data_IF_242091088447
#
_entry.id   IF_242091088447
#
_cell.length_a   1.000
_cell.length_b   1.000
_cell.length_c   1.000
_cell.angle_alpha   90.00
_cell.angle_beta   90.00
_cell.angle_gamma   90.00
#
_symmetry.space_group_name_H-M   'P 1'
#
loop_
_entity.id
_entity.type
_entity.pdbx_description
1 polymer ?
#
# COMPACT_ATOMS: atom_id res chain seq x y z
N UNK A 1 -39.56 21.39 13.69
CA UNK A 1 -38.46 21.70 13.01
C UNK A 1 -36.92 21.49 14.05
N UNK A 2 -35.87 20.24 13.84
CA UNK A 2 -35.12 19.83 14.43
C UNK A 2 -34.34 20.70 13.68
N UNK A 3 -33.19 21.60 14.64
CA UNK A 3 -31.97 21.98 13.82
C UNK A 3 -31.43 21.19 13.08
N UNK A 4 -30.87 20.52 12.16
CA UNK A 4 -29.71 19.56 12.10
C UNK A 4 -28.30 19.91 12.89
N UNK A 5 -27.96 18.94 13.33
CA UNK A 5 -26.49 18.86 14.18
C UNK A 5 -25.58 18.78 13.31
N UNK A 6 -24.58 20.01 12.60
CA UNK A 6 -23.76 20.15 12.17
C UNK A 6 -22.45 19.16 12.80
N UNK A 7 -21.91 17.60 12.44
CA UNK A 7 -21.10 17.17 12.42
C UNK A 7 -19.80 17.97 12.30
N UNK A 8 -18.99 17.98 13.60
CA UNK A 8 -17.54 19.19 13.39
C UNK A 8 -17.10 17.58 12.95
N UNK A 9 -16.76 18.85 11.39
CA UNK A 9 -15.44 18.58 10.83
C UNK A 9 -14.47 18.54 11.51
N UNK A 10 -13.50 17.49 12.13
CA UNK A 10 -12.17 17.90 12.51
C UNK A 10 -11.53 18.47 11.57
N UNK A 11 -11.10 19.80 12.23
CA UNK A 11 -10.12 20.64 11.58
C UNK A 11 -9.01 19.56 11.24
N UNK A 12 -8.40 19.57 9.90
CA UNK A 12 -7.08 18.88 10.17
C UNK A 12 -5.76 19.83 10.26
N UNK A 13 -5.67 19.43 11.75
CA UNK A 13 -4.03 20.21 12.11
C UNK A 13 -3.76 18.78 12.89
N UNK A 14 -3.49 17.45 12.38
CA UNK A 14 -2.73 16.93 13.07
C UNK A 14 -1.67 16.20 12.20
N UNK A 15 -0.48 16.52 12.28
CA UNK A 15 0.50 15.56 12.22
C UNK A 15 1.35 14.75 10.54
N UNK A 16 2.01 15.18 10.15
CA UNK A 16 3.05 14.91 9.01
C UNK A 16 3.25 13.27 9.90
N UNK A 17 2.42 12.42 9.75
CA UNK A 17 2.92 10.90 10.31
C UNK A 17 4.01 10.37 9.36
N UNK A 18 5.22 10.51 9.77
CA UNK A 18 6.48 10.18 8.99
C UNK A 18 6.78 8.44 9.28
N UNK A 19 5.72 8.30 7.93
CA UNK A 19 5.58 6.71 7.87
C UNK A 19 7.42 6.84 7.27
N UNK A 20 8.01 5.63 7.91
CA UNK A 20 9.43 5.64 7.95
C UNK A 20 8.97 4.97 6.33
N UNK A 21 9.80 5.10 5.32
CA UNK A 21 9.29 4.26 4.13
C UNK A 21 10.65 3.68 3.89
N UNK A 22 10.57 2.38 4.95
CA UNK A 22 11.52 1.63 4.56
C UNK A 22 11.16 0.26 3.00
N UNK A 23 11.84 0.41 2.52
CA UNK A 23 11.42 -0.66 1.30
C UNK A 23 9.97 -1.45 1.88
N UNK A 24 9.11 -1.51 1.24
CA UNK A 24 8.26 -1.91 1.25
C UNK A 24 8.29 -3.70 0.57
N UNK A 25 8.47 -4.73 1.66
CA UNK A 25 9.03 -5.96 1.06
C UNK A 25 7.65 -6.59 0.08
N UNK A 26 8.32 -6.57 -1.26
CA UNK A 26 6.92 -7.46 -1.96
C UNK A 26 6.89 -8.91 -2.06
N UNK A 27 5.76 -9.45 -1.68
CA UNK A 27 5.81 -10.56 -1.96
C UNK A 27 5.98 -11.52 -3.09
N UNK A 28 6.81 -12.67 -3.43
CA UNK A 28 7.03 -13.82 -4.42
C UNK A 28 5.97 -13.48 -4.94
N UNK A 29 5.89 -13.52 -6.44
CA UNK A 29 4.58 -13.91 -7.17
C UNK A 29 3.50 -12.17 -7.14
N UNK A 30 4.37 -11.47 -6.68
CA UNK A 30 3.41 -9.82 -6.69
C UNK A 30 3.85 -9.35 -8.29
N UNK A 31 3.44 -8.95 -8.85
CA UNK A 31 3.70 -8.08 -10.20
C UNK A 31 3.79 -6.68 -10.40
N UNK A 32 4.90 -6.09 -10.55
CA UNK A 32 4.70 -4.24 -10.27
C UNK A 32 4.63 -4.00 -12.26
N UNK A 33 3.64 -2.83 -12.50
CA UNK A 33 4.35 -2.20 -13.72
C UNK A 33 5.61 -2.19 -13.88
N UNK A 34 6.02 -2.51 -15.49
CA UNK A 34 7.27 -1.74 -16.19
C UNK A 34 6.61 -0.92 -17.42
N UNK A 35 7.87 -0.43 -18.05
CA UNK A 35 7.03 0.14 -18.94
C UNK A 35 7.10 -1.02 -20.77
N UNK A 36 7.37 -2.27 -19.77
CA UNK A 36 7.06 -3.43 -20.83
C UNK A 36 6.11 -4.37 -20.24
N UNK A 37 5.06 -3.43 -19.32
CA UNK A 37 3.88 -4.30 -18.85
C UNK A 37 4.43 -5.42 -17.57
N UNK A 38 3.38 -5.66 -17.20
CA UNK A 38 3.63 -6.58 -15.82
C UNK A 38 4.89 -7.45 -15.56
N UNK A 39 5.74 -7.10 -14.83
CA UNK A 39 6.69 -8.15 -14.37
C UNK A 39 6.47 -8.77 -13.16
N UNK A 40 6.96 -9.98 -12.70
CA UNK A 40 6.88 -10.49 -10.97
C UNK A 40 8.09 -9.91 -10.63
N UNK A 41 8.23 -9.48 -9.16
CA UNK A 41 9.49 -9.06 -9.01
C UNK A 41 10.46 -10.36 -8.58
N UNK A 42 10.23 -11.42 -8.58
CA UNK A 42 11.72 -12.53 -8.65
C UNK A 42 12.08 -12.31 -9.82
N UNK A 43 11.65 -11.61 -11.07
CA UNK A 43 12.13 -11.37 -12.40
C UNK A 43 13.13 -10.07 -12.57
N UNK A 44 12.85 -9.50 -11.57
CA UNK A 44 13.71 -8.33 -11.66
C UNK A 44 14.83 -7.72 -11.34
N UNK A 45 15.59 -7.11 -11.65
CA UNK A 45 17.40 -6.95 -10.84
C UNK A 45 17.32 -5.84 -10.99
N UNK A 46 18.53 -5.52 -10.39
CA UNK A 46 19.21 -3.83 -10.43
C UNK A 46 18.69 -3.23 -11.81
N UNK A 47 19.38 -1.98 -11.62
CA UNK A 47 19.25 -1.64 -13.64
C UNK A 47 17.88 -1.57 -14.27
N UNK A 48 16.80 -2.87 -14.15
CA UNK A 48 15.48 -2.97 -14.80
C UNK A 48 14.62 -1.30 -13.98
N UNK A 49 13.95 -0.94 -15.08
CA UNK A 49 12.53 0.19 -14.98
C UNK A 49 11.43 -0.08 -14.33
N UNK A 50 11.16 0.26 -13.72
CA UNK A 50 9.49 0.44 -12.48
C UNK A 50 8.86 1.08 -13.25
N UNK A 51 7.63 1.12 -13.07
CA UNK A 51 6.43 2.30 -14.13
C UNK A 51 5.95 2.98 -12.33
N UNK A 52 6.26 4.07 -12.35
CA UNK A 52 5.19 4.58 -10.83
C UNK A 52 4.05 5.30 -11.36
N UNK A 53 3.01 5.38 -10.49
CA UNK A 53 1.49 6.10 -10.73
C UNK A 53 1.26 6.75 -11.59
N UNK A 54 2.23 8.07 -11.75
CA UNK A 54 2.34 8.68 -12.98
C UNK A 54 2.34 8.94 -14.19
N UNK A 55 3.11 7.44 -14.44
CA UNK A 55 3.40 6.79 -15.53
C UNK A 55 5.49 6.82 -16.10
N UNK A 56 6.13 7.56 -15.39
CA UNK A 56 7.06 7.61 -15.45
C UNK A 56 8.31 6.48 -15.00
N UNK A 57 9.06 6.07 -15.63
CA UNK A 57 10.28 5.32 -15.21
C UNK A 57 10.67 5.02 -14.16
N UNK A 58 11.28 5.05 -13.81
CA UNK A 58 12.47 4.80 -12.17
C UNK A 58 13.13 3.58 -12.20
N UNK A 59 14.80 3.63 -11.92
CA UNK A 59 15.51 2.04 -11.74
C UNK A 59 15.20 1.78 -10.72
N UNK A 60 15.19 0.23 -10.63
CA UNK A 60 15.95 -0.23 -9.56
C UNK A 60 17.22 -0.22 -9.08
N UNK A 61 17.78 0.29 -8.14
CA UNK A 61 19.17 0.72 -7.33
C UNK A 61 19.86 -0.40 -6.83
N UNK A 62 18.77 -1.24 -6.28
CA UNK A 62 19.05 -2.88 -5.31
C UNK A 62 17.86 -3.78 -5.17
N UNK A 63 18.16 -4.54 -4.85
CA UNK A 63 17.38 -5.47 -4.46
C UNK A 63 17.67 -6.41 -3.57
N UNK A 64 17.04 -6.91 -2.01
CA UNK A 64 17.10 -7.38 -0.83
C UNK A 64 16.07 -8.63 -1.13
N UNK A 65 16.68 -10.19 -1.44
CA UNK A 65 16.11 -10.95 -0.77
C UNK A 65 15.71 -11.39 0.48
N UNK A 66 14.94 -11.91 1.09
CA UNK A 66 14.78 -11.87 2.47
C UNK A 66 13.33 -13.32 2.70
N UNK A 67 14.28 -14.69 3.42
CA UNK A 67 13.22 -15.65 3.13
C UNK A 67 12.97 -15.97 4.09
N UNK A 68 11.24 -15.52 4.41
CA UNK A 68 10.75 -15.71 6.10
C UNK A 68 10.26 -17.46 6.07
N UNK A 69 11.16 -18.35 7.11
CA UNK A 69 10.73 -19.71 7.40
C UNK A 69 10.13 -19.80 8.67
N UNK A 70 9.45 -21.16 8.91
CA UNK A 70 8.84 -21.31 9.75
C UNK A 70 7.43 -20.93 10.42
N UNK A 71 7.14 -21.60 11.74
CA UNK A 71 5.78 -21.22 11.60
C UNK A 71 4.92 -20.14 12.21
N UNK A 72 3.71 -19.64 11.14
CA UNK A 72 3.42 -18.51 12.20
C UNK A 72 3.88 -16.93 12.04
N UNK A 73 4.57 -16.58 10.58
CA UNK A 73 4.54 -15.44 10.13
C UNK A 73 3.11 -14.30 9.48
N UNK A 74 2.80 -13.73 10.47
CA UNK A 74 1.94 -13.19 9.92
C UNK A 74 1.87 -12.22 9.01
N UNK A 75 1.19 -11.83 7.97
CA UNK A 75 1.01 -11.05 6.90
C UNK A 75 -0.27 -10.21 6.84
N UNK A 76 -0.29 -9.06 6.14
CA UNK A 76 -1.10 -8.65 5.71
C UNK A 76 -2.01 -9.24 4.33
N UNK A 77 -3.15 -10.12 3.70
CA UNK A 77 -3.99 -9.91 3.36
C UNK A 77 -4.62 -9.34 2.20
N UNK A 78 -4.30 -8.35 1.18
CA UNK A 78 -5.64 -7.33 0.83
C UNK A 78 -6.25 -8.44 -0.30
N UNK A 79 -7.60 -8.33 -0.24
CA UNK A 79 -8.72 -9.03 -1.06
C UNK A 79 -8.45 -8.86 -2.49
N UNK A 80 -9.01 -9.97 -3.20
CA UNK A 80 -9.21 -9.60 -4.83
C UNK A 80 -10.53 -8.21 -4.56
N UNK A 81 -10.80 -7.31 -5.75
CA UNK A 81 -11.81 -6.38 -5.81
C UNK A 81 -11.56 -5.12 -4.52
N UNK A 82 -10.61 -5.73 -3.26
CA UNK A 82 -10.63 -5.10 -2.32
C UNK A 82 -10.75 -3.17 -2.87
N UNK A 83 -9.85 -2.51 -3.64
CA UNK A 83 -10.25 -1.08 -3.95
C UNK A 83 -11.63 -1.11 -4.98
N UNK A 84 -12.40 -2.12 -5.40
CA UNK A 84 -12.90 -2.22 -6.28
C UNK A 84 -12.98 -2.72 -7.48
N UNK A 85 -13.55 -2.71 -8.49
CA UNK A 85 -13.46 -4.60 -9.39
C UNK A 85 -12.40 -4.38 -10.25
N UNK A 86 -11.57 -5.31 -10.17
CA UNK A 86 -9.89 -5.83 -10.27
C UNK A 86 -9.06 -5.21 -9.96
N UNK A 87 -9.11 -4.76 -8.62
CA UNK A 87 -8.15 -3.51 -8.05
C UNK A 87 -8.30 -4.35 -6.38
N UNK A 88 -7.08 -5.23 -5.73
CA UNK A 88 -6.16 -5.88 -7.14
C UNK A 88 -7.14 -6.94 -7.77
N UNK A 89 -6.75 -7.29 -8.98
CA UNK A 89 -7.36 -9.04 -9.93
C UNK A 89 -6.92 -10.13 -8.73
N UNK A 90 -6.15 -10.23 -7.88
CA UNK A 90 -6.14 -11.47 -6.85
C UNK A 90 -5.67 -11.21 -5.81
N UNK A 91 -5.71 -11.89 -4.72
CA UNK A 91 -5.23 -11.10 -3.47
C UNK A 91 -3.45 -11.26 -3.54
N UNK A 92 -3.30 -9.63 -2.97
CA UNK A 92 -2.06 -9.42 -2.78
C UNK A 92 -1.51 -9.51 -1.21
N UNK A 93 -0.20 -10.01 -0.85
CA UNK A 93 0.04 -10.24 0.10
C UNK A 93 1.25 -8.98 0.66
N UNK A 94 1.01 -8.18 1.93
CA UNK A 94 1.90 -6.88 2.11
C UNK A 94 2.46 -7.51 3.39
N UNK A 95 3.32 -6.55 3.76
CA UNK A 95 4.37 -6.67 5.14
C UNK A 95 3.68 -5.77 5.40
N UNK A 96 3.59 -5.88 7.53
CA UNK A 96 3.17 -4.80 8.28
C UNK A 96 3.15 -3.57 8.24
N UNK A 97 4.16 -3.14 7.70
CA UNK A 97 4.49 -1.66 7.39
C UNK A 97 4.50 -1.37 6.22
N UNK A 98 3.70 -1.68 5.58
CA UNK A 98 3.58 -1.27 3.65
C UNK A 98 2.64 -0.58 4.06
N UNK A 99 2.82 0.89 3.24
CA UNK A 99 1.10 1.82 3.34
C UNK A 99 0.76 1.57 1.53
N UNK A 100 -0.20 2.30 1.76
CA UNK A 100 -1.03 2.19 0.40
C UNK A 100 -0.92 3.27 0.34
N UNK A 101 -1.50 4.16 -0.87
CA UNK A 101 -2.35 5.06 -1.54
C UNK A 101 -3.74 4.78 -0.98
N UNK A 102 -4.69 5.55 -0.60
CA UNK A 102 -6.16 5.70 -0.38
C UNK A 102 -6.13 6.60 -0.96
N UNK A 103 -7.36 6.47 -2.19
CA UNK A 103 -8.16 7.73 -2.37
C UNK A 103 -9.59 7.78 -2.28
N UNK A 104 -10.45 8.78 -2.72
CA UNK A 104 -12.28 8.91 -2.47
C UNK A 104 -13.16 9.55 -1.33
N UNK A 105 -14.20 9.40 -1.45
CA UNK A 105 -15.25 9.93 -0.90
C UNK A 105 -14.57 10.37 0.96
N UNK A 106 -14.89 8.76 0.99
CA UNK A 106 -14.69 9.14 2.89
C UNK A 106 -13.38 9.41 3.18
N UNK A 107 -12.30 9.92 2.22
CA UNK A 107 -10.95 10.92 2.85
C UNK A 107 -11.28 12.13 3.17
N UNK A 108 -12.23 12.30 1.68
CA UNK A 108 -12.56 14.07 1.49
C UNK A 108 -13.61 14.50 2.45
N UNK A 109 -14.20 13.65 2.94
CA UNK A 109 -15.42 13.74 4.40
C UNK A 109 -14.47 13.69 5.31
N UNK A 110 -13.87 12.56 5.73
CA UNK A 110 -13.22 12.49 6.79
C UNK A 110 -11.65 13.53 7.57
N UNK A 111 -11.14 13.84 6.08
CA UNK A 111 -9.65 14.56 6.72
C UNK A 111 -10.02 15.49 5.39
N UNK A 112 -10.86 15.99 4.54
CA UNK A 112 -10.49 16.85 3.96
C UNK A 112 -9.27 16.55 3.03
N UNK A 113 -8.87 15.47 2.43
CA UNK A 113 -7.80 15.22 1.54
C UNK A 113 -8.89 14.17 0.55
N UNK A 114 -8.26 14.63 -0.90
CA UNK A 114 -8.65 13.60 -1.80
C UNK A 114 -7.58 12.52 -2.10
N UNK A 115 -6.21 12.54 -1.44
CA UNK A 115 -5.25 10.80 -1.94
C UNK A 115 -4.54 10.88 -0.29
N UNK A 116 -3.98 10.07 0.20
CA UNK A 116 -3.32 9.87 1.55
C UNK A 116 -2.68 8.52 1.21
N UNK A 117 -1.13 8.60 1.93
CA UNK A 117 -0.62 7.44 2.54
C UNK A 117 -1.14 6.65 3.79
N UNK A 118 -1.71 5.40 3.74
CA UNK A 118 -1.96 4.47 5.32
C UNK A 118 -1.65 3.24 5.32
N UNK A 119 -1.06 3.20 6.52
CA UNK A 119 -0.56 2.23 6.80
C UNK A 119 -1.44 1.12 6.69
N UNK A 120 -1.34 -0.21 5.92
CA UNK A 120 -1.84 -1.18 5.16
C UNK A 120 -2.86 -2.09 6.80
N UNK A 121 -2.05 -2.08 7.73
CA UNK A 121 -2.65 -2.58 9.13
C UNK A 121 -3.25 -1.91 9.17
N UNK A 122 -3.67 -0.33 9.31
CA UNK A 122 -4.55 0.39 9.90
C UNK A 122 -6.13 0.41 9.18
N UNK A 123 -6.13 -0.59 7.70
CA UNK A 123 -7.25 -0.82 7.15
C UNK A 123 -7.94 -2.26 7.07
N UNK A 124 -6.87 -2.78 7.87
CA UNK A 124 -7.21 -4.10 8.43
C UNK A 124 -8.85 -4.01 8.85
N UNK A 125 -9.24 -4.82 8.36
CA UNK A 125 -11.12 -5.31 8.71
C UNK A 125 -11.90 -6.41 8.61
N UNK A 126 -10.27 -7.59 7.98
CA UNK A 126 -10.83 -8.66 8.55
C UNK A 126 -11.46 -9.40 6.91
N UNK A 127 -11.95 -8.64 5.93
CA UNK A 127 -12.75 -8.82 4.53
C UNK A 127 -11.86 -8.55 3.81
N UNK A 128 -11.49 -7.19 3.35
CA UNK A 128 -10.58 -6.53 2.64
C UNK A 128 -9.36 -6.28 2.65
N UNK A 129 -9.20 -5.78 4.06
CA UNK A 129 -7.87 -6.50 4.54
C UNK A 129 -7.82 -7.28 5.93
N UNK A 130 -7.04 -8.11 5.62
CA UNK A 130 -6.92 -9.23 6.63
C UNK A 130 -5.50 -9.42 7.30
N UNK A 131 -5.62 -9.51 8.38
CA UNK A 131 -4.35 -10.53 8.55
C UNK A 131 -4.47 -11.83 8.94
N UNK A 132 -3.92 -12.43 8.11
CA UNK A 132 -3.38 -14.19 7.80
C UNK A 132 -1.86 -14.49 8.47
N UNK A 133 -2.19 -16.18 8.99
CA UNK A 133 -0.47 -16.90 8.82
C UNK A 133 -0.25 -17.55 8.25
N UNK A 134 0.84 -17.55 7.80
CA UNK A 134 1.20 -18.35 6.81
C UNK A 134 2.51 -19.46 7.36
N UNK A 135 1.58 -20.71 7.32
CA UNK A 135 2.31 -21.99 7.87
C UNK A 135 3.72 -22.42 6.97
N UNK A 136 3.60 -21.86 5.42
CA UNK A 136 4.88 -22.65 4.98
C UNK A 136 6.22 -21.70 4.80
N UNK A 137 5.73 -20.06 5.54
CA UNK A 137 6.94 -19.18 5.21
C UNK A 137 6.82 -18.27 3.69
N UNK A 138 7.06 -17.27 3.19
CA UNK A 138 7.16 -16.62 2.06
C UNK A 138 8.62 -15.68 2.18
N UNK A 139 8.70 -15.88 0.83
CA UNK A 139 9.92 -14.37 0.45
C UNK A 139 9.48 -13.37 0.30
N UNK A 140 10.20 -12.17 0.81
CA UNK A 140 10.04 -10.75 0.60
C UNK A 140 11.54 -10.29 -0.51
N UNK A 141 10.86 -9.49 -1.59
CA UNK A 141 11.82 -8.71 -2.32
C UNK A 141 11.66 -6.87 -1.86
N UNK A 142 12.70 -6.72 -1.43
CA UNK A 142 12.61 -5.44 -0.63
C UNK A 142 13.61 -4.62 -1.91
N UNK A 143 12.45 -3.58 -2.72
CA UNK A 143 12.75 -2.98 -3.62
C UNK A 143 14.09 -1.59 -3.00
N UNK A 144 15.04 -0.96 -3.56
CA UNK A 144 15.60 0.13 -3.41
C UNK A 144 15.71 0.77 -4.47
N UNK A 145 14.84 1.88 -4.88
CA UNK A 145 14.52 2.83 -6.06
C UNK A 145 15.52 3.91 -5.87
N UNK A 146 15.78 4.24 -7.08
CA UNK A 146 17.18 5.69 -7.27
C UNK A 146 16.75 7.20 -7.13
N UNK A 147 15.27 6.90 -7.46
CA UNK A 147 14.37 7.38 -7.16
C UNK A 147 13.08 7.16 -6.04
N UNK A 148 12.31 7.16 -4.98
CA UNK A 148 10.87 7.98 -4.24
C UNK A 148 9.93 7.79 -4.99
N UNK A 149 8.90 6.71 -5.26
CA UNK A 149 8.08 6.70 -6.08
C UNK A 149 6.61 5.95 -5.67
N UNK A 150 5.48 6.22 -6.17
CA UNK A 150 4.22 4.96 -5.49
C UNK A 150 4.28 4.09 -6.75
N UNK A 151 5.13 2.76 -6.35
CA UNK A 151 4.85 1.88 -7.50
C UNK A 151 3.85 0.98 -7.40
N UNK A 152 3.13 0.78 -8.94
CA UNK A 152 1.84 0.08 -9.26
C UNK A 152 2.11 -1.48 -9.04
N UNK A 153 1.65 -2.75 -8.20
CA UNK A 153 1.16 -3.39 -7.48
C UNK A 153 0.56 -4.37 -7.27
N UNK A 154 0.14 -5.46 -8.80
CA UNK A 154 -0.93 -6.15 -8.71
C UNK A 154 -2.46 -5.29 -8.73
N UNK A 155 -1.73 -3.88 -9.31
CA UNK A 155 -3.19 -2.86 -9.27
C UNK A 155 -3.47 -1.84 -8.11
N UNK A 156 -2.74 -2.30 -6.70
CA UNK A 156 -2.50 -1.32 -5.95
C UNK A 156 -1.28 -0.26 -5.91
N UNK A 157 -1.23 0.73 -5.36
CA UNK A 157 -0.21 1.82 -5.42
C UNK A 157 0.57 1.52 -3.64
N UNK A 158 1.45 1.40 -3.83
CA UNK A 158 2.36 1.51 -2.79
C UNK A 158 3.69 1.88 -2.74
N UNK A 159 4.18 3.05 -1.78
CA UNK A 159 4.70 3.55 -1.15
C UNK A 159 6.31 2.55 -1.27
N UNK A 160 7.05 3.30 -2.13
CA UNK A 160 8.64 2.88 -2.09
C UNK A 160 9.46 4.19 -1.72
N UNK A 161 10.05 5.03 -0.47
CA UNK A 161 10.84 5.77 0.17
C UNK A 161 9.80 6.67 -0.24
N UNK A 162 8.76 6.89 -1.00
CA UNK A 162 7.76 8.46 -1.30
C UNK A 162 7.04 9.24 0.32
N UNK A 163 7.54 10.14 -0.02
CA UNK A 163 6.53 11.45 1.23
C UNK A 163 6.30 12.58 0.82
N UNK A 164 5.89 12.34 -0.71
CA UNK A 164 5.32 13.19 -1.74
C UNK A 164 3.98 13.52 -1.39
N UNK A 165 3.11 12.68 -0.85
CA UNK A 165 1.52 12.72 -0.52
C UNK A 165 1.51 12.71 1.05
N UNK A 166 0.25 13.48 1.57
CA UNK A 166 0.02 13.27 2.67
C UNK A 166 -0.25 11.94 3.36
N UNK A 167 0.19 11.71 4.59
CA UNK A 167 0.17 10.48 5.46
C UNK A 167 -0.75 10.64 6.70
N UNK A 168 -1.28 9.59 6.69
CA UNK A 168 -2.64 9.20 7.65
C UNK A 168 -2.01 8.40 9.15
N UNK A 169 -2.32 9.05 10.25
CA UNK A 169 -1.65 7.97 11.33
C UNK A 169 -2.26 6.64 11.52
N UNK A 170 -2.30 5.73 11.69
CA UNK A 170 -2.75 4.23 11.99
C UNK A 170 -3.96 4.31 12.96
N UNK A 171 -4.45 5.67 13.68
CA UNK A 171 -5.53 5.49 14.11
C UNK A 171 -6.69 6.39 13.18
N UNK A 172 -6.01 7.16 12.15
CA UNK A 172 -6.67 7.75 11.41
C UNK A 172 -7.74 7.03 10.54
N UNK A 173 -6.09 6.11 10.07
CA UNK A 173 -6.43 4.89 8.61
C UNK A 173 -7.49 3.85 9.02
N UNK A 174 -7.75 3.36 10.71
CA UNK A 174 -9.06 2.85 10.79
C UNK A 174 -10.49 3.26 10.52
N UNK A 175 -10.55 4.57 10.38
CA UNK A 175 -11.51 5.45 10.12
C UNK A 175 -12.17 5.01 8.61
N UNK A 176 -11.36 4.64 7.64
CA UNK A 176 -11.11 3.92 6.54
C UNK A 176 -11.77 2.81 6.20
N UNK A 177 -12.50 2.82 5.33
CA UNK A 177 -13.03 1.31 4.51
C UNK A 177 -12.55 1.40 3.05
N UNK A 178 -11.69 0.44 2.41
CA UNK A 178 -12.23 0.22 1.13
C UNK A 178 -13.18 0.10 0.91
N UNK A 179 -13.55 0.36 -0.51
CA UNK A 179 -14.65 0.78 -0.89
C UNK A 179 -15.25 -0.55 -1.70
N UNK A 180 -16.74 -0.99 -1.23
CA UNK A 180 -17.24 -1.67 -2.19
C UNK A 180 -18.40 -1.21 -3.99
#
# INVERSE_FOLDING_TARGET
>A
MRPSRAIPVRSAASVAYSIQPEPCGLAQGARLLTPFGWCAVEDLLPGDLVTDRDGHATCIAAIETVHVRGRAATVLRVAADACGYGCPERPVLLPHDAAMLVAGDALSLHFGLDEALVPVEALANGEDVAVIELPSGLTWHNLTLERPALLVVDGLLLAQGCAAVPSLSPADGRLLRLSL
#
